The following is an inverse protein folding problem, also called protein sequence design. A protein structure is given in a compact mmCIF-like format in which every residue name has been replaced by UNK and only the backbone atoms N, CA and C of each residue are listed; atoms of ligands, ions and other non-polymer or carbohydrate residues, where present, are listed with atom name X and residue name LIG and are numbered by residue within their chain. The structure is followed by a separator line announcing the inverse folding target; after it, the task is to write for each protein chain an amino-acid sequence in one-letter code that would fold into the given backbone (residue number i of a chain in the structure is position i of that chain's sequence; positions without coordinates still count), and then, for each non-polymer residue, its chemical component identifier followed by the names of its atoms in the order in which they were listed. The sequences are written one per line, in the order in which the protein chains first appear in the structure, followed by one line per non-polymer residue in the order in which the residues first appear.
data_IF_585829725572
#
_entry.id   IF_585829725572
#
_cell.length_a   1.000
_cell.length_b   1.000
_cell.length_c   1.000
_cell.angle_alpha   90.00
_cell.angle_beta   90.00
_cell.angle_gamma   90.00
#
_symmetry.space_group_name_H-M   'P 1'
#
loop_
_entity.id
_entity.type
_entity.pdbx_description
1 polymer ?
#
# COMPACT_ATOMS: atom_id res chain seq x y z
N UNK A 1 -17.69 5.51 30.58
CA UNK A 1 -18.59 5.16 29.13
C UNK A 1 -18.67 6.49 28.59
N UNK A 2 -17.74 6.62 27.40
CA UNK A 2 -17.67 5.39 25.89
C UNK A 2 -16.32 5.10 25.50
N UNK A 3 -15.97 3.43 25.51
CA UNK A 3 -14.88 3.80 24.93
C UNK A 3 -15.40 3.33 23.15
N UNK A 4 -14.67 4.78 22.83
CA UNK A 4 -15.03 4.57 20.85
C UNK A 4 -14.03 3.28 20.81
N UNK A 5 -14.72 2.27 20.27
CA UNK A 5 -13.93 1.59 19.45
C UNK A 5 -12.53 2.15 18.66
N UNK A 6 -11.40 2.48 19.28
CA UNK A 6 -10.45 2.54 18.06
C UNK A 6 -10.22 1.94 16.89
N UNK A 7 -10.75 2.80 15.78
CA UNK A 7 -11.19 1.51 14.85
C UNK A 7 -9.29 2.04 13.73
N UNK A 8 -8.95 1.03 14.08
CA UNK A 8 -7.34 0.70 13.43
C UNK A 8 -7.30 1.85 11.94
N UNK A 9 -7.01 2.94 12.17
CA UNK A 9 -7.00 3.78 10.98
C UNK A 9 -6.47 3.01 9.82
N UNK A 10 -6.95 3.39 7.89
CA UNK A 10 -6.65 2.68 6.89
C UNK A 10 -5.50 2.08 7.15
N UNK A 11 -4.23 2.82 7.47
CA UNK A 11 -2.92 2.46 7.25
C UNK A 11 -2.44 1.29 8.41
N UNK A 12 -3.31 1.23 9.19
CA UNK A 12 -3.08 0.00 10.27
C UNK A 12 -3.50 -1.47 9.65
N UNK A 13 -4.84 -1.59 9.28
CA UNK A 13 -5.83 -2.34 8.90
C UNK A 13 -4.80 -2.98 7.82
N UNK A 14 -4.12 -1.82 6.65
CA UNK A 14 -3.46 -2.30 5.34
C UNK A 14 -1.91 -2.76 5.79
N UNK A 15 -1.36 -2.25 6.46
CA UNK A 15 -0.38 -3.24 7.37
C UNK A 15 -0.20 -5.00 7.73
N UNK A 16 -1.41 -4.85 8.56
CA UNK A 16 -1.39 -5.77 9.54
C UNK A 16 -2.54 -7.37 9.08
N UNK A 17 -3.50 -6.50 8.06
CA UNK A 17 -4.19 -7.76 7.84
C UNK A 17 -4.74 -7.55 6.40
N UNK A 18 -4.33 -6.60 5.51
CA UNK A 18 -4.52 -6.88 4.03
C UNK A 18 -3.25 -6.70 3.25
N UNK A 19 -2.08 -6.36 3.23
CA UNK A 19 -0.97 -6.98 2.50
C UNK A 19 -0.57 -8.14 3.10
N UNK A 20 -0.64 -8.74 4.12
CA UNK A 20 -0.53 -10.01 4.54
C UNK A 20 -0.92 -10.96 3.78
N UNK A 21 -2.30 -10.44 3.71
CA UNK A 21 -3.49 -12.58 3.32
C UNK A 21 -3.21 -11.61 1.60
N UNK A 22 -3.01 -10.50 1.26
CA UNK A 22 -2.68 -10.59 -0.50
C UNK A 22 -1.12 -11.71 -1.09
N UNK A 23 -0.04 -10.94 0.14
CA UNK A 23 1.24 -11.56 0.08
C UNK A 23 0.93 -13.40 -0.42
N UNK A 24 0.08 -13.73 0.70
CA UNK A 24 -0.13 -15.37 0.76
C UNK A 24 -1.40 -15.83 -0.32
N UNK A 25 -2.45 -14.90 -0.45
CA UNK A 25 -3.63 -15.24 -1.36
C UNK A 25 -3.52 -15.23 -3.10
N UNK A 26 -2.60 -14.44 -3.16
CA UNK A 26 -2.12 -14.19 -4.77
C UNK A 26 -1.77 -15.15 -5.52
N UNK A 27 -2.03 -16.01 -6.32
CA UNK A 27 -0.99 -16.88 -7.06
C UNK A 27 -0.15 -16.18 -8.14
N UNK A 28 0.86 -16.76 -8.75
CA UNK A 28 1.96 -16.93 -9.28
C UNK A 28 2.72 -15.40 -9.45
N UNK A 29 2.88 -15.12 -8.16
CA UNK A 29 3.35 -13.54 -7.58
C UNK A 29 4.87 -14.06 -8.07
N UNK A 30 5.61 -12.67 -8.78
CA UNK A 30 7.16 -12.82 -9.07
C UNK A 30 8.27 -13.67 -8.34
N UNK A 31 9.26 -14.08 -7.80
CA UNK A 31 10.14 -14.62 -7.37
C UNK A 31 10.96 -13.41 -7.31
N UNK A 32 12.21 -13.47 -6.30
CA UNK A 32 12.78 -12.54 -5.58
C UNK A 32 13.88 -12.37 -6.77
N UNK A 33 14.38 -13.18 -7.60
CA UNK A 33 15.09 -13.40 -8.95
C UNK A 33 14.80 -12.13 -9.90
N UNK A 34 13.47 -12.58 -10.21
CA UNK A 34 12.48 -11.53 -11.14
C UNK A 34 12.24 -10.03 -10.98
N UNK A 35 12.11 -10.24 -9.62
CA UNK A 35 11.86 -9.05 -8.85
C UNK A 35 13.32 -7.96 -8.89
N UNK A 36 14.51 -8.36 -8.70
CA UNK A 36 15.67 -8.34 -8.59
C UNK A 36 15.62 -7.45 -10.28
N UNK A 37 15.92 -8.77 -11.24
CA UNK A 37 16.12 -8.60 -12.74
C UNK A 37 15.16 -7.14 -13.38
N UNK A 38 14.12 -6.90 -13.09
CA UNK A 38 13.30 -5.88 -13.56
C UNK A 38 12.68 -5.28 -12.55
N UNK A 39 13.37 -3.87 -12.39
CA UNK A 39 12.95 -2.74 -11.41
C UNK A 39 11.53 -1.83 -11.90
N UNK A 40 10.81 -3.12 -12.70
CA UNK A 40 9.35 -2.22 -13.06
C UNK A 40 8.42 -3.14 -12.47
N UNK A 41 8.86 -4.05 -12.00
CA UNK A 41 7.93 -5.69 -12.16
C UNK A 41 8.07 -5.35 -10.76
N UNK A 42 6.44 -5.90 -9.76
CA UNK A 42 6.20 -5.44 -9.27
C UNK A 42 5.08 -6.72 -8.80
N UNK A 43 4.92 -7.25 -7.44
CA UNK A 43 4.10 -8.05 -7.02
C UNK A 43 2.30 -8.06 -7.35
N UNK A 44 1.86 -6.79 -7.20
CA UNK A 44 0.36 -6.36 -7.35
C UNK A 44 0.20 -4.79 -7.02
N UNK A 45 -0.40 -4.05 -7.01
CA UNK A 45 -0.97 -3.03 -6.78
C UNK A 45 -2.10 -2.66 -5.73
N UNK A 46 -1.92 -1.89 -5.13
CA UNK A 46 -3.24 -1.46 -4.04
C UNK A 46 -3.15 -0.39 -4.32
N UNK A 47 -4.80 0.16 -4.50
CA UNK A 47 -5.62 1.61 -4.55
C UNK A 47 -6.20 1.57 -3.72
N UNK A 48 -5.84 3.20 -3.11
CA UNK A 48 -6.74 3.56 -1.54
C UNK A 48 -6.72 5.17 -1.61
N UNK A 49 -7.89 5.37 -0.73
CA UNK A 49 -8.17 7.03 -0.68
C UNK A 49 -6.96 7.70 0.11
N UNK A 50 -7.17 8.90 -0.27
CA UNK A 50 -6.12 10.28 0.47
C UNK A 50 -5.45 9.83 1.81
N UNK A 51 -6.94 9.18 2.96
CA UNK A 51 -6.36 9.06 4.35
C UNK A 51 -5.06 7.85 4.46
N UNK A 52 -4.68 7.23 3.55
CA UNK A 52 -3.95 6.31 3.18
C UNK A 52 -2.29 6.97 2.99
N UNK A 53 -2.17 8.10 2.54
CA UNK A 53 -0.88 8.89 2.31
C UNK A 53 -0.06 8.04 3.33
N UNK A 54 0.73 8.01 3.26
CA UNK A 54 2.04 7.99 4.22
C UNK A 54 3.48 7.76 3.38
N UNK A 55 4.49 8.58 2.90
CA UNK A 55 5.94 7.92 2.39
C UNK A 55 6.63 7.11 3.26
N UNK A 56 6.32 6.89 4.32
CA UNK A 56 6.77 5.68 5.03
C UNK A 56 6.08 4.49 4.58
N UNK A 57 5.15 4.62 4.65
CA UNK A 57 3.86 3.15 4.04
C UNK A 57 4.59 3.34 2.59
N UNK A 58 4.59 3.59 1.41
CA UNK A 58 5.26 3.76 0.74
C UNK A 58 6.06 2.82 0.53
N UNK A 59 7.40 3.16 1.21
CA UNK A 59 8.35 3.09 1.05
C UNK A 59 8.96 1.38 1.73
N UNK A 60 7.98 1.06 2.67
CA UNK A 60 7.52 -0.13 3.21
C UNK A 60 7.20 -1.04 2.12
N UNK A 61 6.14 -0.14 1.38
CA UNK A 61 5.34 -1.90 0.37
C UNK A 61 6.51 -1.40 -0.96
N UNK A 62 7.42 -0.57 -1.25
CA UNK A 62 8.32 -0.68 -2.36
C UNK A 62 8.79 -1.76 -2.08
N UNK A 63 9.66 -1.66 -0.85
CA UNK A 63 10.70 -3.12 -0.68
C UNK A 63 10.31 -4.22 -0.40
N UNK A 64 8.83 -4.36 -0.22
CA UNK A 64 7.59 -5.58 -0.72
C UNK A 64 7.52 -5.81 -2.28
N UNK A 65 8.17 -4.77 -2.78
CA UNK A 65 7.96 -5.04 -4.19
C UNK A 65 6.23 -4.95 -4.74
N UNK A 66 5.55 -3.86 -3.69
CA UNK A 66 4.16 -3.54 -4.08
C UNK A 66 3.99 -2.61 -4.20
N UNK A 67 3.34 -2.09 -5.23
CA UNK A 67 2.65 -0.75 -6.10
C UNK A 67 1.44 0.14 -4.97
N UNK A 68 1.72 1.16 -5.12
CA UNK A 68 0.83 1.47 -4.05
C UNK A 68 0.52 3.33 -5.28
N UNK A 69 -1.06 2.99 -5.23
CA UNK A 69 -2.03 4.09 -5.83
C UNK A 69 -2.69 4.92 -4.52
N UNK A 70 -2.64 6.07 -4.66
CA UNK A 70 -3.71 6.85 -3.94
C UNK A 70 -3.72 8.44 -4.81
N UNK A 71 -5.05 8.89 -4.73
CA UNK A 71 -5.20 9.95 -5.10
C UNK A 71 -4.69 11.28 -4.08
N UNK A 72 -4.02 12.29 -4.83
CA UNK A 72 -3.31 13.64 -4.41
C UNK A 72 -4.33 14.35 -4.74
N UNK A 73 -5.24 15.34 -3.32
CA UNK A 73 -5.74 16.70 -4.19
C UNK A 73 -4.82 17.51 -4.63
N UNK A 74 -4.33 18.46 -5.77
CA UNK A 74 -3.82 19.18 -6.12
C UNK A 74 -4.80 20.52 -5.51
N UNK A 75 -4.22 21.27 -5.01
CA UNK A 75 -5.19 22.24 -5.09
C UNK A 75 -4.34 23.39 -6.32
N UNK A 76 -5.16 23.61 -7.45
CA UNK A 76 -4.73 24.16 -8.36
C UNK A 76 -5.23 26.10 -7.90
N UNK A 77 -3.82 26.73 -7.54
CA UNK A 77 -4.15 27.89 -7.51
C UNK A 77 -4.53 28.43 -8.66
N UNK A 78 -6.20 29.32 -8.91
CA UNK A 78 -6.12 30.02 -10.00
C UNK A 78 -5.12 31.41 -9.88
N UNK A 79 -4.44 31.75 -10.35
CA UNK A 79 -4.09 33.37 -10.85
C UNK A 79 -5.30 33.89 -11.88
#
# INVERSE_FOLDING_TARGET
MVSKAVNPGLLSVMREQIIPRLLRDIPKQPTGEELKANRHLYRFGVVFDREGYSPEFFKEMWEKRIACYTYKMVTIQRK
#
